data_IF_547441754405
#
_entry.id   IF_547441754405
#
_cell.length_a   1.000
_cell.length_b   1.000
_cell.length_c   1.000
_cell.angle_alpha   90.00
_cell.angle_beta   90.00
_cell.angle_gamma   90.00
#
_symmetry.space_group_name_H-M   'P 1'
#
loop_
_entity.id
_entity.type
_entity.pdbx_description
1 polymer ?
#
# COMPACT_ATOMS: atom_id res chain seq x y z
N UNK A 1 6.63 5.44 5.48
CA UNK A 1 6.05 4.95 6.29
C UNK A 1 5.18 3.17 5.90
N UNK A 2 5.49 2.40 6.68
CA UNK A 2 5.32 1.11 6.61
C UNK A 2 3.83 0.38 7.02
N UNK A 3 3.94 -0.62 6.25
CA UNK A 3 2.69 -1.75 6.49
C UNK A 3 2.72 -2.32 7.37
N UNK A 4 3.75 -2.66 8.45
CA UNK A 4 3.59 -2.98 9.51
C UNK A 4 3.53 -1.87 10.97
N UNK A 5 4.02 -1.11 10.64
CA UNK A 5 3.78 0.37 11.40
C UNK A 5 2.35 0.73 11.10
N UNK A 6 1.45 0.72 10.27
CA UNK A 6 -0.14 0.45 9.98
C UNK A 6 -0.48 -0.57 10.91
N UNK A 7 -0.34 -1.52 10.85
CA UNK A 7 -1.21 -2.52 11.66
C UNK A 7 -0.50 -2.61 12.86
N UNK A 8 0.54 -2.44 13.30
CA UNK A 8 1.05 -1.90 14.52
C UNK A 8 0.55 -0.66 15.70
N UNK A 9 -0.10 0.29 14.85
CA UNK A 9 -0.84 1.29 15.15
C UNK A 9 -2.37 0.94 14.79
N UNK A 10 -3.01 0.21 14.17
CA UNK A 10 -4.24 0.00 14.40
C UNK A 10 -4.89 -0.86 15.44
N UNK A 11 -3.56 -2.00 15.58
CA UNK A 11 -3.38 -2.89 16.77
C UNK A 11 -3.75 -2.29 18.39
N UNK A 12 -2.93 -0.95 18.34
CA UNK A 12 -2.80 0.04 19.35
C UNK A 12 -3.77 0.35 20.19
N UNK A 13 -4.71 0.76 19.01
CA UNK A 13 -5.97 2.07 18.95
C UNK A 13 -7.14 0.80 19.35
N UNK A 14 -7.11 -0.26 19.08
CA UNK A 14 -7.77 -1.87 19.16
C UNK A 14 -7.57 -1.91 20.43
N UNK A 15 -6.56 -1.77 21.71
CA UNK A 15 -6.47 -1.67 22.73
C UNK A 15 -6.25 -1.04 24.05
N UNK A 16 -6.73 0.13 23.15
CA UNK A 16 -6.73 1.71 24.41
C UNK A 16 -8.16 1.45 24.39
N UNK A 17 -8.43 2.12 25.96
CA UNK A 17 -9.73 2.05 26.87
C UNK A 17 -10.29 3.44 25.39
N UNK A 18 -11.65 3.35 25.78
CA UNK A 18 -12.58 4.38 25.12
C UNK A 18 -11.89 5.69 25.07
N UNK A 19 -12.01 6.71 23.90
CA UNK A 19 -11.26 8.14 24.36
C UNK A 19 -9.99 8.44 24.73
N UNK A 20 -8.98 6.96 24.85
CA UNK A 20 -7.83 7.54 25.36
C UNK A 20 -6.54 7.29 24.60
N UNK A 21 -7.22 6.47 23.34
CA UNK A 21 -6.51 6.49 22.46
C UNK A 21 -5.61 7.06 21.69
N UNK A 22 -6.01 8.51 21.98
CA UNK A 22 -5.09 9.91 21.74
C UNK A 22 -4.88 10.91 23.00
N UNK A 23 -5.03 10.34 24.34
CA UNK A 23 -4.68 11.37 25.53
C UNK A 23 -3.88 10.61 26.57
N UNK A 24 -3.37 9.58 26.80
CA UNK A 24 -2.83 8.85 28.13
C UNK A 24 -2.02 7.87 28.13
N UNK A 25 -2.93 7.13 26.80
CA UNK A 25 -1.61 5.68 26.86
C UNK A 25 -1.99 5.22 24.99
N UNK A 26 -0.82 4.55 24.31
CA UNK A 26 -0.88 4.20 22.83
C UNK A 26 -1.76 4.10 21.92
N UNK A 27 -2.21 4.00 21.09
CA UNK A 27 -0.86 5.19 20.33
C UNK A 27 -1.67 6.90 20.17
N UNK A 28 -0.64 7.53 20.89
CA UNK A 28 -0.94 8.56 21.02
C UNK A 28 -0.56 9.81 19.92
N UNK A 29 -0.23 9.28 18.59
CA UNK A 29 -0.57 9.70 17.33
C UNK A 29 -1.96 9.57 16.87
N UNK A 30 -1.98 10.68 15.70
CA UNK A 30 -3.24 11.21 15.57
C UNK A 30 -3.49 10.09 14.61
N UNK A 31 -4.70 9.88 14.41
CA UNK A 31 -5.15 9.50 13.35
C UNK A 31 -4.46 9.16 12.01
N UNK A 32 -4.45 10.60 11.99
CA UNK A 32 -3.89 10.63 9.98
C UNK A 32 -2.59 10.09 9.93
N UNK A 33 -1.58 9.79 11.02
CA UNK A 33 -0.42 9.06 10.58
C UNK A 33 -0.52 7.70 10.31
N UNK A 34 -1.93 7.10 10.90
CA UNK A 34 -2.42 5.40 10.47
C UNK A 34 -2.90 5.76 8.95
N UNK A 35 -3.63 6.83 8.23
CA UNK A 35 -4.04 6.76 6.88
C UNK A 35 -2.98 6.83 6.09
N UNK A 36 -1.41 7.55 6.31
CA UNK A 36 -0.31 7.72 6.26
C UNK A 36 0.23 6.72 6.11
N UNK A 37 -0.09 5.82 7.29
CA UNK A 37 1.11 4.54 7.17
C UNK A 37 0.61 3.44 6.15
N UNK A 38 -1.32 3.49 6.02
CA UNK A 38 -1.54 2.99 5.27
C UNK A 38 -1.58 3.03 3.85
N UNK A 39 -1.87 4.34 3.67
CA UNK A 39 -0.83 5.46 2.06
C UNK A 39 0.04 4.57 1.25
N UNK A 40 1.21 4.56 2.36
CA UNK A 40 2.44 4.42 1.84
C UNK A 40 3.69 3.54 2.16
N UNK A 41 3.28 1.95 1.77
CA UNK A 41 3.90 0.29 1.92
C UNK A 41 5.48 1.17 2.04
N UNK A 42 5.99 1.53 2.28
CA UNK A 42 7.66 1.93 2.21
C UNK A 42 8.14 0.69 1.84
N UNK A 43 8.08 -0.60 2.07
CA UNK A 43 9.32 -2.16 2.21
C UNK A 43 8.83 -2.40 0.78
N UNK A 44 7.27 -2.15 0.66
CA UNK A 44 7.04 -2.74 -0.64
C UNK A 44 7.23 -1.79 -1.89
N UNK A 45 7.49 -0.39 -1.63
CA UNK A 45 7.74 0.59 -2.44
C UNK A 45 8.82 0.06 -2.83
N UNK A 46 10.23 -0.08 -1.99
CA UNK A 46 11.74 -0.44 -2.12
C UNK A 46 11.76 -1.50 -2.70
N UNK A 47 11.11 -2.68 -2.03
CA UNK A 47 11.08 -3.87 -2.92
C UNK A 47 10.44 -3.93 -4.60
N UNK A 48 9.56 -3.00 -5.03
CA UNK A 48 8.89 -2.66 -6.33
C UNK A 48 10.09 -1.66 -7.37
N UNK A 49 10.71 -1.05 -6.62
CA UNK A 49 11.77 -0.08 -7.19
C UNK A 49 13.28 -1.21 -7.49
N UNK A 50 13.31 -1.98 -6.13
CA UNK A 50 14.48 -2.96 -6.67
C UNK A 50 14.21 -3.80 -8.13
N UNK A 51 13.10 -4.91 -7.99
CA UNK A 51 12.08 -5.18 -9.02
C UNK A 51 12.11 -4.72 -10.45
N UNK A 52 11.81 -3.37 -10.50
CA UNK A 52 11.82 -2.31 -11.40
C UNK A 52 13.59 -2.37 -12.05
N UNK A 53 14.17 -1.85 -11.02
CA UNK A 53 15.84 -1.42 -11.87
C UNK A 53 16.07 -2.98 -12.38
N UNK A 54 16.10 -4.12 -12.04
CA UNK A 54 16.32 -5.49 -12.38
C UNK A 54 15.45 -5.72 -13.88
N UNK A 55 14.69 -5.21 -13.62
CA UNK A 55 13.85 -5.69 -14.74
C UNK A 55 13.92 -4.17 -16.07
N UNK A 56 14.78 -3.39 -15.63
CA UNK A 56 14.50 -2.21 -16.57
C UNK A 56 16.40 -2.67 -17.74
N UNK A 57 15.84 -2.64 -19.29
CA UNK A 57 17.05 -2.56 -19.48
C UNK A 57 17.16 -1.47 -20.23
N UNK A 58 18.15 -0.86 -20.29
CA UNK A 58 18.92 0.21 -20.95
C UNK A 58 19.38 -0.03 -22.36
N UNK A 59 19.27 0.25 -23.38
CA UNK A 59 19.61 0.38 -24.73
C UNK A 59 20.44 1.53 -25.27
N UNK A 60 21.65 1.64 -25.16
CA UNK A 60 22.27 2.73 -25.49
C UNK A 60 22.31 2.47 -27.18
N UNK A 61 21.51 3.64 -28.09
CA UNK A 61 21.59 3.23 -29.81
C UNK A 61 22.36 4.66 -30.09
N UNK A 62 23.07 4.34 -30.69
CA UNK A 62 23.73 5.86 -31.30
C UNK A 62 23.30 5.96 -32.58
N UNK A 63 22.58 7.18 -32.77
CA UNK A 63 21.85 7.30 -34.18
C UNK A 63 22.53 8.86 -34.77
N UNK A 64 23.14 8.59 -35.32
CA UNK A 64 23.88 10.14 -36.23
C UNK A 64 24.53 10.67 -35.05
N UNK A 65 25.47 9.93 -34.54
CA UNK A 65 26.42 10.85 -33.64
C UNK A 65 25.84 11.60 -32.41
N UNK A 66 24.89 11.39 -31.87
CA UNK A 66 24.17 11.67 -30.83
C UNK A 66 22.86 9.79 -29.99
N UNK A 67 23.81 9.99 -29.03
CA UNK A 67 23.72 9.21 -27.95
C UNK A 67 22.02 9.02 -27.30
N UNK A 68 21.10 8.34 -27.91
CA UNK A 68 20.24 7.95 -27.60
C UNK A 68 20.23 6.81 -26.26
N UNK A 69 19.29 6.89 -24.95
CA UNK A 69 19.42 6.39 -24.19
C UNK A 69 18.09 5.73 -24.18
N UNK A 70 17.57 4.61 -24.40
CA UNK A 70 16.57 4.20 -24.53
C UNK A 70 16.51 3.22 -23.17
N UNK A 71 15.45 3.51 -22.17
CA UNK A 71 14.92 2.29 -21.03
C UNK A 71 13.60 1.69 -21.49
N UNK A 72 13.85 0.33 -21.52
CA UNK A 72 12.82 -0.35 -22.11
C UNK A 72 12.40 -1.17 -20.79
N UNK A 73 11.35 -0.93 -20.66
CA UNK A 73 10.90 -2.09 -19.53
C UNK A 73 9.78 -3.26 -20.46
N UNK A 74 10.34 -4.71 -20.20
CA UNK A 74 10.24 -5.70 -20.44
C UNK A 74 8.99 -6.50 -19.64
N UNK A 75 7.83 -6.15 -20.53
CA UNK A 75 6.36 -6.33 -19.92
C UNK A 75 6.38 -8.15 -19.92
N UNK A 76 7.51 -9.00 -19.63
CA UNK A 76 7.47 -10.63 -19.34
C UNK A 76 6.75 -10.99 -17.99
N UNK A 77 5.63 -12.29 -18.48
CA UNK A 77 4.78 -12.89 -17.39
C UNK A 77 5.36 -12.92 -16.09
N UNK A 78 6.73 -13.37 -16.14
CA UNK A 78 7.16 -12.81 -14.38
C UNK A 78 7.26 -11.30 -13.90
N UNK A 79 6.74 -10.34 -14.56
CA UNK A 79 6.83 -9.13 -13.70
C UNK A 79 5.16 -9.11 -13.55
N UNK A 80 4.55 -9.46 -14.51
CA UNK A 80 3.08 -9.82 -14.16
C UNK A 80 2.95 -10.68 -12.53
N UNK A 81 3.24 -11.69 -12.28
CA UNK A 81 3.26 -12.63 -10.81
C UNK A 81 4.11 -11.63 -9.73
N UNK A 82 4.79 -10.77 -10.26
CA UNK A 82 5.77 -9.95 -9.24
C UNK A 82 4.79 -8.98 -8.84
N UNK A 83 4.06 -8.74 -9.78
CA UNK A 83 3.40 -7.34 -9.30
C UNK A 83 2.21 -8.42 -8.29
N UNK A 84 1.41 -8.80 -8.37
CA UNK A 84 0.37 -9.72 -7.91
C UNK A 84 1.10 -10.12 -6.26
N UNK A 85 2.42 -10.99 -6.53
CA UNK A 85 3.16 -11.23 -5.31
C UNK A 85 3.24 -10.08 -4.18
N UNK A 86 3.42 -8.66 -5.20
CA UNK A 86 3.58 -7.83 -3.59
C UNK A 86 2.68 -7.30 -3.12
N UNK A 87 1.13 -7.42 -4.52
CA UNK A 87 -0.08 -7.40 -3.67
C UNK A 87 -0.27 -8.25 -2.24
N UNK A 88 0.14 -8.85 -2.75
CA UNK A 88 -0.08 -10.51 -1.38
C UNK A 88 0.63 -10.01 -0.32
N UNK A 89 1.72 -9.93 -0.64
CA UNK A 89 2.60 -9.67 0.88
C UNK A 89 2.53 -7.98 1.44
N UNK A 90 2.21 -7.02 0.73
CA UNK A 90 0.96 -6.44 1.50
C UNK A 90 -0.02 -6.59 2.14
N UNK A 91 -1.22 -8.02 2.00
CA UNK A 91 -1.71 -8.27 2.72
C UNK A 91 -1.63 -8.89 4.25
N UNK A 92 -0.32 -9.83 3.68
CA UNK A 92 0.45 -10.61 4.87
C UNK A 92 1.05 -10.06 5.44
N UNK A 93 2.03 -8.85 5.30
CA UNK A 93 2.23 -8.22 6.72
C UNK A 93 1.37 -7.60 7.16
N UNK A 94 0.39 -7.55 6.88
CA UNK A 94 -0.64 -6.56 7.76
C UNK A 94 -1.28 -7.88 8.43
N UNK A 95 -1.79 -9.05 8.28
CA UNK A 95 -1.96 -10.08 8.82
C UNK A 95 -0.67 -10.58 10.18
N UNK A 96 0.61 -10.58 9.07
CA UNK A 96 1.81 -10.47 10.47
C UNK A 96 1.50 -9.92 11.78
N UNK A 97 1.28 -8.85 11.47
CA UNK A 97 1.53 -7.56 11.96
C UNK A 97 -0.01 -7.50 12.86
N UNK A 98 -0.93 -7.58 13.06
CA UNK A 98 -2.11 -7.71 13.35
C UNK A 98 -1.98 -9.21 14.79
N UNK A 99 -1.79 -10.33 14.17
CA UNK A 99 -1.54 -11.15 14.76
C UNK A 99 -0.80 -12.07 16.06
N UNK A 100 0.26 -11.04 15.72
CA UNK A 100 1.76 -11.78 16.08
C UNK A 100 1.65 -11.41 18.02
N UNK A 101 0.46 -11.19 18.91
CA UNK A 101 -0.06 -11.00 19.92
C UNK A 101 -1.37 -11.52 20.88
N UNK A 102 -2.24 -11.86 19.17
CA UNK A 102 -3.32 -11.73 19.65
C UNK A 102 -3.38 -13.74 19.91
N UNK A 103 -4.11 -13.91 21.08
CA UNK A 103 -3.81 -15.61 22.03
C UNK A 103 -5.67 -15.27 21.52
N UNK A 104 -6.02 -15.17 20.68
CA UNK A 104 -7.61 -15.60 20.15
C UNK A 104 -8.77 -14.12 20.08
N UNK A 105 -8.06 -13.01 19.50
CA UNK A 105 -9.17 -12.14 19.26
C UNK A 105 -9.70 -12.55 17.48
N UNK A 106 -11.52 -12.42 17.64
CA UNK A 106 -11.98 -12.57 16.60
C UNK A 106 -11.43 -11.54 15.27
N UNK A 107 -11.33 -12.28 14.04
CA UNK A 107 -11.63 -11.32 12.88
C UNK A 107 -12.98 -10.94 12.82
N UNK A 108 -12.55 -9.32 12.93
CA UNK A 108 -14.11 -8.88 12.48
C UNK A 108 -13.72 -8.46 11.07
N UNK A 109 -15.48 -8.63 10.36
CA UNK A 109 -15.47 -8.41 8.66
C UNK A 109 -14.57 -7.08 8.16
N UNK A 110 -14.51 -5.53 9.31
CA UNK A 110 -13.49 -4.83 9.02
C UNK A 110 -12.36 -5.48 9.11
N UNK A 111 -11.60 -6.11 9.79
CA UNK A 111 -10.46 -6.15 9.13
C UNK A 111 -9.94 -6.80 7.65
N UNK A 112 -10.81 -7.34 7.32
CA UNK A 112 -10.37 -7.87 5.62
C UNK A 112 -10.45 -6.21 5.20
N UNK A 113 -11.17 -5.63 5.57
CA UNK A 113 -10.95 -4.05 4.32
C UNK A 113 -9.86 -3.72 4.96
N UNK A 114 -9.39 -3.37 6.35
CA UNK A 114 -8.29 -3.01 6.90
C UNK A 114 -6.98 -3.63 6.03
N UNK A 115 -6.86 -4.62 6.00
CA UNK A 115 -6.08 -5.46 5.50
C UNK A 115 -5.90 -5.36 3.68
N UNK A 116 -6.99 -5.23 3.06
CA UNK A 116 -6.72 -4.49 1.56
C UNK A 116 -6.63 -3.24 1.40
N UNK A 117 -5.86 -2.36 2.38
CA UNK A 117 -5.79 -1.18 2.17
C UNK A 117 -4.69 -0.75 1.74
N UNK A 118 -3.82 -1.06 2.62
CA UNK A 118 -2.17 -0.77 2.06
C UNK A 118 -2.05 -1.69 0.54
N UNK A 119 -2.79 -2.96 0.18
CA UNK A 119 -2.85 -3.28 -1.18
C UNK A 119 -3.21 -2.72 -2.31
N UNK A 120 -4.08 -1.86 -2.04
CA UNK A 120 -5.26 -0.96 -2.45
C UNK A 120 -4.49 0.32 -2.88
N UNK A 121 -3.62 0.83 -1.60
CA UNK A 121 -2.97 1.78 -1.65
C UNK A 121 -1.56 1.60 -3.00
N UNK A 122 -0.85 0.44 -2.78
CA UNK A 122 0.19 0.37 -3.31
C UNK A 122 -0.35 -0.27 -4.97
N UNK A 123 -0.99 -0.88 -5.49
CA UNK A 123 -1.62 -0.89 -6.64
C UNK A 123 -2.46 0.77 -7.20
N UNK A 124 -2.93 1.34 -6.42
CA UNK A 124 -2.97 2.51 -6.86
C UNK A 124 -2.01 3.42 -7.11
N UNK A 125 -0.83 3.30 -6.26
CA UNK A 125 0.27 4.38 -6.54
C UNK A 125 1.07 3.44 -8.04
N UNK A 126 1.35 2.14 -8.21
CA UNK A 126 1.79 1.58 -9.49
C UNK A 126 0.54 2.29 -10.14
N UNK A 127 -0.36 2.15 -10.63
CA UNK A 127 -1.07 3.09 -11.59
C UNK A 127 -1.10 4.38 -12.24
N UNK A 128 -0.05 5.02 -11.61
CA UNK A 128 0.18 6.72 -11.30
C UNK A 128 1.32 6.77 -12.63
N UNK A 129 2.14 5.33 -12.27
CA UNK A 129 3.10 6.16 -13.28
C UNK A 129 2.95 5.25 -14.12
N UNK A 130 3.99 4.96 -15.51
CA UNK A 130 5.05 4.50 -16.42
C UNK A 130 6.31 3.68 -16.19
N UNK A 131 6.44 2.88 -16.23
CA UNK A 131 8.02 1.75 -16.35
C UNK A 131 7.66 1.17 -14.40
N UNK A 132 5.98 0.83 -14.40
CA UNK A 132 6.52 0.21 -13.08
C UNK A 132 5.49 -1.33 -13.34
N UNK A 133 5.82 -2.18 -12.18
CA UNK A 133 5.48 -3.64 -12.71
C UNK A 133 3.53 -3.30 -12.78
N UNK A 134 3.30 -2.09 -12.31
CA UNK A 134 1.79 -2.01 -12.70
C UNK A 134 1.49 -2.26 -14.69
N UNK A 135 2.48 -1.58 -15.08
CA UNK A 135 2.51 -2.02 -16.58
C UNK A 135 2.68 -3.26 -17.61
N UNK A 136 3.30 -3.59 -16.95
CA UNK A 136 3.02 -5.78 -17.10
C UNK A 136 1.07 -6.12 -16.90
N UNK A 137 0.42 -5.51 -16.03
CA UNK A 137 -1.02 -5.83 -16.17
C UNK A 137 -1.75 -4.73 -16.67
N UNK A 138 -1.66 -3.77 -16.36
CA UNK A 138 -2.49 -2.55 -17.08
C UNK A 138 -1.67 -1.94 -18.56
N UNK A 139 -0.93 -2.52 -18.86
CA UNK A 139 0.20 -1.85 -19.79
C UNK A 139 -1.24 -1.43 -20.85
N UNK A 140 -2.03 -1.89 -21.51
CA UNK A 140 -2.82 -0.89 -22.85
C UNK A 140 -3.56 0.12 -22.50
N UNK A 141 -3.79 0.59 -20.59
CA UNK A 141 -4.27 1.46 -20.46
C UNK A 141 -3.69 2.80 -20.68
N UNK A 142 -4.56 4.02 -21.64
CA UNK A 142 -4.14 5.22 -21.81
C UNK A 142 -3.67 6.05 -20.49
N UNK A 143 -2.49 6.60 -20.15
CA UNK A 143 -1.75 7.15 -19.32
C UNK A 143 -2.78 8.02 -18.82
N UNK A 144 -3.85 8.57 -19.29
CA UNK A 144 -5.07 9.40 -19.03
C UNK A 144 -5.75 8.84 -17.94
N UNK A 145 -6.47 7.66 -18.26
CA UNK A 145 -6.80 6.44 -17.73
C UNK A 145 -6.05 6.49 -16.66
N UNK A 146 -4.94 6.01 -16.36
CA UNK A 146 -4.33 5.43 -15.53
C UNK A 146 -4.57 6.15 -13.98
N UNK A 147 -3.85 7.51 -14.73
CA UNK A 147 -3.77 8.84 -13.60
C UNK A 147 -5.44 8.91 -13.03
N UNK A 148 -6.32 9.05 -13.81
CA UNK A 148 -7.76 8.85 -13.31
C UNK A 148 -7.99 7.91 -11.78
N UNK A 149 -7.83 6.60 -13.01
CA UNK A 149 -8.11 5.36 -11.75
C UNK A 149 -7.27 5.72 -10.79
N UNK A 150 -5.86 5.57 -10.55
CA UNK A 150 -4.81 5.62 -9.57
C UNK A 150 -4.97 6.51 -8.59
N UNK A 151 -5.60 8.04 -9.15
CA UNK A 151 -5.99 9.37 -8.23
C UNK A 151 -6.98 9.17 -7.47
N UNK A 152 -8.38 8.45 -7.84
CA UNK A 152 -8.97 8.45 -7.83
C UNK A 152 -9.56 6.83 -6.74
N UNK A 153 -8.92 5.97 -6.80
CA UNK A 153 -8.81 5.04 -6.42
C UNK A 153 -7.93 5.56 -5.00
N UNK A 154 -7.08 6.12 -5.19
CA UNK A 154 -5.96 6.67 -3.82
C UNK A 154 -6.78 7.72 -2.89
N UNK A 155 -7.72 8.39 -3.26
CA UNK A 155 -8.70 9.08 -2.52
C UNK A 155 -9.77 8.69 -1.70
N UNK A 156 -9.87 7.42 -2.65
CA UNK A 156 -11.25 6.24 -1.92
C UNK A 156 -10.20 6.00 -0.81
N UNK A 157 -9.03 5.39 -1.25
CA UNK A 157 -8.06 4.40 -0.17
C UNK A 157 -7.96 5.32 1.08
N UNK A 158 -7.76 6.78 0.94
CA UNK A 158 -7.10 7.32 2.44
C UNK A 158 -8.78 7.78 3.05
N UNK A 159 -9.63 7.93 2.30
CA UNK A 159 -11.10 8.45 3.00
C UNK A 159 -11.17 6.98 3.98
N UNK A 160 -11.20 6.03 3.47
CA UNK A 160 -11.36 4.73 3.94
C UNK A 160 -10.63 4.61 5.33
N UNK A 161 -9.57 4.59 4.55
CA UNK A 161 -8.32 4.27 5.97
C UNK A 161 -8.64 5.38 7.22
N UNK A 162 -8.85 6.55 7.23
CA UNK A 162 -8.95 7.98 7.77
C UNK A 162 -10.82 7.55 8.30
N UNK A 163 -11.61 6.68 7.83
CA UNK A 163 -12.71 6.33 8.29
C UNK A 163 -12.92 4.98 9.21
N UNK A 164 -12.30 4.19 8.57
CA UNK A 164 -11.54 2.69 9.80
C UNK A 164 -10.96 3.32 11.02
N UNK A 165 -10.06 4.18 10.81
CA UNK A 165 -9.28 4.52 12.20
C UNK A 165 -10.51 5.16 13.00
N UNK A 166 -11.42 5.95 12.21
CA UNK A 166 -12.45 6.74 13.29
C UNK A 166 -13.55 5.61 13.98
N UNK A 167 -13.79 4.59 13.15
CA UNK A 167 -14.42 3.65 13.28
C UNK A 167 -14.05 3.00 15.10
N UNK A 168 -12.53 2.24 14.48
CA UNK A 168 -11.82 1.67 15.42
C UNK A 168 -11.51 2.62 16.84
N UNK A 169 -11.82 4.17 17.20
CA UNK A 169 -11.68 4.73 17.88
C UNK A 169 -13.23 4.70 18.76
N UNK A 170 -14.41 4.67 18.21
CA UNK A 170 -15.94 4.24 18.20
C UNK A 170 -16.19 3.23 19.00
N UNK A 171 -15.76 2.24 18.39
CA UNK A 171 -16.22 0.53 18.50
C UNK A 171 -16.01 0.22 19.64
N UNK A 172 -15.04 0.67 20.98
CA UNK A 172 -14.72 0.29 22.10
C UNK A 172 -15.25 1.52 23.13
N UNK A 173 -15.81 2.19 22.75
CA UNK A 173 -16.77 3.70 23.62
C UNK A 173 -18.52 3.08 23.67
N UNK A 174 -18.43 1.53 23.88
CA UNK A 174 -19.57 1.29 24.35
C UNK A 174 -19.84 1.19 25.34
N UNK A 175 -20.30 1.23 26.31
CA UNK A 175 -21.23 0.87 28.09
C UNK A 175 -20.42 -0.34 28.35
#
# INVERSE_FOLDING_TARGET
MSVIGYGVLTRLRTQAPADQSQTVEAPSMRVIVDGLAALVPGEILILHGAIVAWATVTTTTEEQGVEKVASTFDASSVHWFAFWILVAVCALLYVIARTRREGGSSWSGVDFVRMLLPAAAFAAWALLGKGTLADSTFGDMNGGLRLAIGGCLGVVVAAAAVALGKQADAADAKP
#
